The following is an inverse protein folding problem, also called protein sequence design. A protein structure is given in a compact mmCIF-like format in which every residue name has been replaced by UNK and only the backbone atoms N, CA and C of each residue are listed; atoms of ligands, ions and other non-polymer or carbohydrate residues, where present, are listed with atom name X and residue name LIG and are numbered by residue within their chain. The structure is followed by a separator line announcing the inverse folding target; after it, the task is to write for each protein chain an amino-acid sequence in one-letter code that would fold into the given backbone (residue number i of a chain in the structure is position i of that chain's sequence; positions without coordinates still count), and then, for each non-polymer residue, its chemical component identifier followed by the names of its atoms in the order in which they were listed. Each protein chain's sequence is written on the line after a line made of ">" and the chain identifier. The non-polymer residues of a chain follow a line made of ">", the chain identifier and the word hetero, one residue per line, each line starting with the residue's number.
data_IF_022976712961
#
_entry.id   IF_022976712961
#
_cell.length_a   1.000
_cell.length_b   1.000
_cell.length_c   1.000
_cell.angle_alpha   90.00
_cell.angle_beta   90.00
_cell.angle_gamma   90.00
#
_symmetry.space_group_name_H-M   'P 1'
#
loop_
_entity.id
_entity.type
_entity.pdbx_description
1 polymer ?
#
# COMPACT_ATOMS: atom_id res chain seq x y z
N UNK A 1 9.43 -2.66 -7.87
CA UNK A 1 10.40 -3.46 -8.22
C UNK A 1 10.33 -4.24 -9.27
N UNK A 2 10.87 -4.45 -10.64
CA UNK A 2 10.72 -5.47 -11.37
C UNK A 2 10.93 -6.28 -11.82
N UNK A 3 12.03 -6.67 -10.96
CA UNK A 3 13.38 -7.82 -11.77
C UNK A 3 13.65 -8.66 -10.39
N UNK A 4 13.65 -10.08 -10.62
CA UNK A 4 14.17 -11.14 -10.14
C UNK A 4 15.42 -10.63 -9.03
N UNK A 5 15.30 -11.43 -7.95
CA UNK A 5 16.87 -10.38 -7.36
C UNK A 5 16.53 -10.76 -5.66
N UNK A 6 17.51 -10.57 -4.73
CA UNK A 6 17.32 -10.22 -3.37
C UNK A 6 17.47 -8.57 -3.40
N UNK A 7 16.73 -8.16 -2.53
CA UNK A 7 16.68 -6.49 -1.75
C UNK A 7 17.33 -6.53 -0.31
N UNK A 8 18.26 -5.69 -0.28
CA UNK A 8 18.72 -4.82 1.04
C UNK A 8 17.81 -4.14 1.28
N UNK A 9 16.98 -4.88 2.47
CA UNK A 9 15.89 -3.35 3.17
C UNK A 9 16.49 -2.16 3.71
N UNK A 10 15.94 -1.00 3.17
CA UNK A 10 16.83 0.38 4.30
C UNK A 10 17.60 1.05 3.03
N UNK A 11 18.36 -0.24 2.20
CA UNK A 11 19.33 0.37 1.21
C UNK A 11 18.87 0.05 -0.21
N UNK A 12 18.16 -0.95 -0.45
CA UNK A 12 18.19 -1.42 -1.97
C UNK A 12 16.45 -1.07 -1.67
N UNK A 13 15.58 -1.49 -1.05
CA UNK A 13 14.22 -1.55 -0.74
C UNK A 13 13.74 -0.62 0.03
N UNK A 14 12.70 -0.06 0.66
CA UNK A 14 12.18 0.77 1.76
C UNK A 14 11.71 -0.40 2.42
N UNK A 15 11.35 -0.02 3.53
CA UNK A 15 10.10 -1.01 4.25
C UNK A 15 8.91 -0.47 3.85
N UNK A 16 7.73 -1.16 4.02
CA UNK A 16 6.57 -0.80 3.60
C UNK A 16 5.92 -2.13 3.15
N UNK A 17 4.41 -2.02 2.39
CA UNK A 17 3.42 -2.86 2.06
C UNK A 17 3.59 -3.28 0.89
N UNK A 18 3.90 -4.28 -0.37
CA UNK A 18 4.36 -4.06 -1.78
C UNK A 18 3.51 -5.21 -2.05
N UNK A 19 2.45 -4.65 -3.36
CA UNK A 19 2.15 -5.77 -3.74
C UNK A 19 2.22 -6.41 -5.35
N UNK A 20 2.04 -7.63 -5.51
CA UNK A 20 2.73 -8.01 -7.29
C UNK A 20 1.23 -8.89 -7.51
N UNK A 21 0.66 -8.92 -8.72
CA UNK A 21 -0.29 -9.29 -9.60
C UNK A 21 -0.02 -11.08 -9.36
N UNK A 22 1.27 -11.39 -8.90
CA UNK A 22 1.10 -12.99 -8.92
C UNK A 22 2.20 -13.31 -9.84
N UNK A 23 2.33 -15.07 -10.18
CA UNK A 23 3.30 -14.99 -11.16
C UNK A 23 3.74 -14.61 -12.39
N UNK A 24 4.87 -14.42 -12.98
CA UNK A 24 5.19 -14.09 -14.66
C UNK A 24 4.21 -15.27 -15.49
N UNK A 25 3.50 -15.32 -16.53
CA UNK A 25 3.20 -15.86 -17.64
C UNK A 25 3.50 -17.85 -17.40
N UNK A 26 2.95 -18.53 -17.23
CA UNK A 26 3.27 -19.67 -16.91
C UNK A 26 4.11 -19.89 -15.84
N UNK A 27 4.83 -19.50 -15.36
CA UNK A 27 5.79 -19.34 -14.02
C UNK A 27 4.53 -19.46 -12.26
N UNK A 28 5.65 -19.47 -12.05
CA UNK A 28 5.49 -19.55 -10.09
C UNK A 28 6.16 -18.33 -9.53
N UNK A 29 5.18 -17.42 -9.15
CA UNK A 29 6.31 -16.75 -8.07
C UNK A 29 6.33 -17.23 -6.86
N UNK A 30 7.31 -16.92 -6.66
CA UNK A 30 8.46 -17.66 -5.25
C UNK A 30 8.99 -16.18 -4.32
N UNK A 31 8.54 -15.75 -3.47
CA UNK A 31 9.29 -14.50 -2.74
C UNK A 31 9.33 -15.12 -0.83
N UNK A 32 10.72 -14.27 -0.57
CA UNK A 32 11.03 -14.91 0.96
C UNK A 32 11.39 -13.08 1.58
N UNK A 33 11.36 -13.67 2.63
CA UNK A 33 11.51 -12.04 3.73
C UNK A 33 13.06 -12.87 5.04
N UNK A 34 13.75 -12.03 4.70
CA UNK A 34 15.04 -12.76 5.93
C UNK A 34 15.25 -11.81 6.77
N UNK A 35 15.26 -12.28 7.77
CA UNK A 35 15.72 -11.79 8.89
C UNK A 35 16.88 -10.87 9.52
N UNK A 36 17.49 -10.39 9.87
CA UNK A 36 18.85 -9.57 10.88
C UNK A 36 19.42 -10.13 11.28
N UNK A 37 19.10 -11.62 12.01
CA UNK A 37 19.67 -12.64 12.51
C UNK A 37 20.80 -13.99 11.86
N UNK A 38 22.19 -14.73 12.54
CA UNK A 38 22.86 -14.88 12.40
C UNK A 38 23.54 -15.42 11.20
N UNK A 39 21.94 -16.45 10.83
CA UNK A 39 21.36 -17.42 9.71
C UNK A 39 21.07 -16.74 8.46
N UNK A 40 20.64 -16.01 8.43
CA UNK A 40 19.74 -15.19 7.65
C UNK A 40 18.51 -15.96 7.62
N UNK A 41 17.43 -16.24 8.68
CA UNK A 41 16.53 -16.72 9.02
C UNK A 41 15.35 -16.15 8.31
N UNK A 42 14.53 -17.24 7.44
CA UNK A 42 13.42 -16.56 6.54
C UNK A 42 12.09 -16.93 7.49
N UNK A 43 12.15 -15.37 7.16
CA UNK A 43 10.62 -14.24 8.20
C UNK A 43 9.13 -15.25 8.14
N UNK A 44 9.44 -14.91 6.51
CA UNK A 44 7.93 -15.65 5.81
C UNK A 44 8.14 -16.14 4.44
N UNK A 45 7.61 -16.48 4.03
CA UNK A 45 7.92 -16.57 2.43
C UNK A 45 6.53 -17.64 1.94
N UNK A 46 6.17 -17.44 0.33
CA UNK A 46 5.36 -18.11 -0.60
C UNK A 46 5.83 -18.61 -1.61
N UNK A 47 4.90 -19.88 -1.73
CA UNK A 47 5.34 -20.51 -3.46
C UNK A 47 3.93 -20.33 -4.06
N UNK A 48 3.77 -19.53 -5.22
CA UNK A 48 2.15 -19.36 -5.36
C UNK A 48 1.73 -18.81 -7.00
N UNK A 49 1.15 -19.27 -7.66
CA UNK A 49 0.09 -18.65 -9.12
C UNK A 49 -0.92 -17.52 -8.49
N UNK A 50 -0.91 -17.08 -7.56
CA UNK A 50 -1.94 -15.90 -7.51
C UNK A 50 -1.67 -14.59 -6.93
N UNK A 51 -2.11 -13.89 -6.96
CA UNK A 51 -1.67 -12.36 -6.56
C UNK A 51 -0.89 -12.34 -4.79
N UNK A 52 -0.21 -11.59 -4.59
CA UNK A 52 0.83 -11.46 -3.56
C UNK A 52 0.83 -10.10 -2.65
N UNK A 53 1.00 -9.65 -1.64
CA UNK A 53 0.70 -8.96 -0.81
C UNK A 53 1.50 -9.06 0.30
N UNK A 54 2.78 -8.28 0.65
CA UNK A 54 4.10 -8.48 1.34
C UNK A 54 4.01 -7.19 2.39
N UNK A 55 4.33 -7.47 4.09
CA UNK A 55 4.60 -6.36 4.83
C UNK A 55 5.77 -6.49 5.06
N UNK A 56 6.64 -5.71 4.17
CA UNK A 56 8.61 -5.60 4.69
C UNK A 56 8.97 -4.71 5.50
N UNK A 57 9.30 -5.26 6.77
CA UNK A 57 9.65 -4.14 8.18
C UNK A 57 10.86 -3.60 8.02
N UNK A 58 11.00 -2.93 8.93
CA UNK A 58 12.11 -2.27 9.08
C UNK A 58 13.89 -2.83 9.43
N UNK A 59 12.85 -3.76 10.26
CA UNK A 59 13.97 -5.38 11.17
C UNK A 59 14.64 -6.52 10.15
N UNK A 60 13.61 -6.01 8.70
CA UNK A 60 14.07 -7.35 7.72
C UNK A 60 15.58 -6.76 7.29
N UNK A 61 16.22 -8.39 7.08
CA UNK A 61 17.40 -7.72 6.36
C UNK A 61 17.64 -7.71 4.64
N UNK A 62 16.49 -8.26 4.17
CA UNK A 62 16.52 -8.90 2.61
C UNK A 62 15.21 -9.26 2.33
N UNK A 63 14.80 -8.63 1.45
CA UNK A 63 13.84 -9.20 0.54
C UNK A 63 14.34 -9.93 -0.77
N UNK A 64 13.44 -11.18 -1.38
CA UNK A 64 14.17 -11.81 -2.06
C UNK A 64 12.60 -12.30 -3.27
N UNK A 65 12.57 -12.38 -4.37
CA UNK A 65 11.68 -12.53 -5.23
C UNK A 65 11.82 -13.46 -6.26
N UNK A 66 11.33 -14.16 -7.08
CA UNK A 66 11.92 -14.89 -8.04
C UNK A 66 9.82 -15.42 -9.41
N UNK A 67 10.32 -15.19 -10.28
CA UNK A 67 9.22 -15.31 -10.99
C UNK A 67 7.78 -14.84 -10.60
N UNK A 68 8.12 -13.58 -9.70
CA UNK A 68 6.72 -12.85 -9.81
C UNK A 68 6.67 -11.51 -10.48
N UNK A 69 5.55 -10.85 -11.13
CA UNK A 69 5.16 -10.22 -11.65
C UNK A 69 6.05 -8.43 -10.67
N UNK A 70 5.59 -7.49 -10.98
CA UNK A 70 6.25 -6.17 -10.31
C UNK A 70 5.66 -6.38 -9.42
N UNK A 71 6.76 -5.89 -8.24
CA UNK A 71 5.98 -5.40 -7.43
C UNK A 71 5.91 -3.95 -7.08
N UNK A 72 4.39 -3.47 -6.33
CA UNK A 72 4.26 -2.00 -6.29
C UNK A 72 3.95 -1.82 -5.19
N UNK A 73 4.88 -0.71 -4.54
CA UNK A 73 4.29 -0.72 -2.71
C UNK A 73 3.07 -0.16 -3.04
N UNK A 74 2.13 -0.66 -2.27
CA UNK A 74 0.77 0.07 -1.66
C UNK A 74 1.26 1.28 -0.32
N UNK A 75 1.07 2.42 -1.20
CA UNK A 75 0.61 3.87 -0.57
C UNK A 75 -0.41 3.72 0.80
N UNK A 76 -1.40 3.01 0.47
CA UNK A 76 -2.03 2.44 1.25
C UNK A 76 -1.38 1.89 2.38
N UNK A 77 -0.31 2.95 3.24
CA UNK A 77 0.08 2.38 4.33
C UNK A 77 -1.12 1.50 5.42
N UNK A 78 -0.65 0.27 5.82
CA UNK A 78 -1.77 -0.76 6.56
C UNK A 78 -2.28 0.14 7.20
N UNK A 79 -3.87 -0.31 7.06
CA UNK A 79 -4.82 1.37 7.23
C UNK A 79 -3.85 1.89 8.82
N UNK A 80 -3.89 2.74 8.94
CA UNK A 80 -3.31 3.41 9.83
C UNK A 80 -4.46 3.38 11.41
N UNK A 81 -4.14 2.55 11.84
CA UNK A 81 -5.32 1.70 13.00
C UNK A 81 -6.42 2.37 12.67
N UNK A 82 -7.70 2.31 12.15
CA UNK A 82 -9.05 2.83 11.93
C UNK A 82 -9.21 3.62 13.10
N UNK A 83 -9.02 5.21 12.70
CA UNK A 83 -9.50 5.85 13.83
C UNK A 83 -10.92 5.72 14.18
N UNK A 84 -11.11 5.95 15.65
CA UNK A 84 -12.51 5.45 15.93
C UNK A 84 -13.65 6.11 15.25
N UNK A 85 -14.71 5.59 14.93
CA UNK A 85 -15.62 6.13 13.87
C UNK A 85 -16.01 7.00 14.38
N UNK A 86 -16.02 7.87 15.65
CA UNK A 86 -16.04 9.37 16.02
C UNK A 86 -14.98 10.51 16.02
N UNK A 87 -14.19 10.00 15.31
CA UNK A 87 -13.00 10.92 14.42
C UNK A 87 -13.46 11.22 13.21
N UNK A 88 -14.18 9.95 12.22
CA UNK A 88 -14.42 10.16 10.64
C UNK A 88 -15.91 11.12 10.78
N UNK A 89 -16.77 10.48 11.71
CA UNK A 89 -17.76 11.53 12.06
C UNK A 89 -17.43 12.54 11.95
N UNK A 90 -16.58 13.79 12.91
CA UNK A 90 -16.03 14.45 13.09
C UNK A 90 -15.65 15.65 11.47
N UNK A 91 -14.69 14.67 11.07
CA UNK A 91 -14.68 15.89 9.27
C UNK A 91 -15.42 15.23 8.25
N UNK A 92 -16.29 13.98 8.28
CA UNK A 92 -17.89 14.52 7.75
C UNK A 92 -18.48 15.87 8.14
N UNK A 93 -18.74 16.07 9.56
CA UNK A 93 -19.63 17.08 9.96
C UNK A 93 -18.82 18.14 9.73
N UNK A 94 -17.62 18.90 9.55
CA UNK A 94 -17.04 19.67 9.04
C UNK A 94 -16.85 20.00 7.55
N UNK A 95 -16.85 18.60 6.99
CA UNK A 95 -17.17 18.95 5.13
C UNK A 95 -18.07 19.90 4.84
N UNK A 96 -19.57 19.00 5.66
CA UNK A 96 -21.00 19.27 5.15
C UNK A 96 -21.26 21.07 5.72
N UNK A 97 -20.60 21.51 6.47
CA UNK A 97 -20.89 22.60 7.13
C UNK A 97 -19.69 23.82 5.68
N UNK A 98 -19.28 23.42 5.40
CA UNK A 98 -17.92 23.89 4.40
C UNK A 98 -19.11 24.02 2.78
N UNK A 99 -19.73 22.97 2.67
CA UNK A 99 -20.31 22.63 1.74
C UNK A 99 -21.48 24.00 1.70
N UNK A 100 -22.49 24.03 2.88
CA UNK A 100 -23.33 24.51 3.50
C UNK A 100 -23.19 26.20 2.96
N UNK A 101 -21.81 26.50 3.56
CA UNK A 101 -21.32 27.83 3.46
C UNK A 101 -21.12 28.10 2.02
N UNK A 102 -20.48 27.30 1.50
CA UNK A 102 -19.82 27.43 0.28
C UNK A 102 -21.51 27.87 -0.88
N UNK A 103 -22.70 27.09 -0.22
CA UNK A 103 -23.42 27.27 -1.49
C UNK A 103 -24.13 28.49 -1.07
N UNK A 104 -24.05 29.08 0.75
CA UNK A 104 -24.50 30.12 0.99
C UNK A 104 -23.87 31.65 0.21
N UNK A 105 -22.55 31.62 -0.02
CA UNK A 105 -22.09 32.37 -0.71
C UNK A 105 -22.22 32.48 -2.61
N UNK A 106 -22.66 31.28 -2.97
CA UNK A 106 -22.99 31.09 -3.87
C UNK A 106 -24.66 31.70 -4.87
N UNK A 107 -25.15 32.01 -3.81
CA UNK A 107 -26.39 32.46 -4.18
C UNK A 107 -26.89 33.86 -4.88
N UNK A 108 -26.11 34.10 -5.65
CA UNK A 108 -26.12 35.65 -6.57
C UNK A 108 -26.08 34.83 -7.93
N UNK A 109 -27.17 34.10 -8.77
CA UNK A 109 -27.31 33.94 -9.85
C UNK A 109 -28.86 34.23 -10.35
N UNK A 110 -28.61 35.66 -10.78
CA UNK A 110 -29.60 36.54 -11.75
C UNK A 110 -29.94 35.55 -13.39
N UNK A 111 -31.31 34.85 -13.36
CA UNK A 111 -31.79 33.91 -14.17
C UNK A 111 -32.03 35.26 -15.46
N UNK A 112 -31.59 34.79 -17.06
CA UNK A 112 -31.29 35.77 -17.66
C UNK A 112 -32.94 35.76 -18.25
N UNK A 113 -33.44 36.80 -18.89
CA UNK A 113 -34.59 37.06 -19.08
C UNK A 113 -35.44 36.00 -21.19
N UNK A 114 -36.49 35.74 -21.49
CA UNK A 114 -36.76 35.48 -22.84
C UNK A 114 -36.61 36.64 -23.65
#
# INVERSE_FOLDING_TARGET
>A
MSEDGSYNVGTQIVPGTYVSSGPVEGGVCYWKRLGAGDHGEILDNAMTKKPQTVSIEATDRAFSTSGCQPWQRSDSAAPAKTLPPIVAGLQFRQWINTIDNNARQSGNGALPPR
#
